data_IF_748494778486
#
_entry.id   IF_748494778486
#
_cell.length_a   1.000
_cell.length_b   1.000
_cell.length_c   1.000
_cell.angle_alpha   90.00
_cell.angle_beta   90.00
_cell.angle_gamma   90.00
#
_symmetry.space_group_name_H-M   'P 1'
#
loop_
_entity.id
_entity.type
_entity.pdbx_description
1 polymer ?
#
# COMPACT_ATOMS: atom_id res chain seq x y z
N UNK A 1 27.66 2.34 -11.82
CA UNK A 1 28.99 3.25 -12.61
C UNK A 1 27.84 4.57 -12.11
N UNK A 2 26.52 4.64 -12.81
CA UNK A 2 25.96 6.17 -12.33
C UNK A 2 25.70 6.46 -11.08
N UNK A 3 24.99 5.31 -10.45
CA UNK A 3 24.25 5.37 -8.62
C UNK A 3 25.57 5.72 -7.91
N UNK A 4 27.12 5.15 -8.28
CA UNK A 4 28.07 5.41 -7.52
C UNK A 4 28.43 7.00 -7.67
N UNK A 5 28.28 7.62 -8.67
CA UNK A 5 29.01 8.41 -8.99
C UNK A 5 28.23 9.63 -8.43
N UNK A 6 26.36 9.29 -8.65
CA UNK A 6 25.74 10.16 -7.78
C UNK A 6 25.64 10.43 -6.46
N UNK A 7 26.18 9.03 -5.79
CA UNK A 7 26.33 8.79 -4.17
C UNK A 7 27.57 9.89 -3.88
N UNK A 8 28.47 9.76 -4.60
CA UNK A 8 29.46 10.26 -4.57
C UNK A 8 29.59 11.97 -4.31
N UNK A 9 29.18 12.63 -4.77
CA UNK A 9 28.08 14.01 -5.46
C UNK A 9 27.28 14.80 -4.18
N UNK A 10 26.75 13.70 -3.70
CA UNK A 10 25.48 13.58 -3.03
C UNK A 10 26.86 14.22 -1.40
N UNK A 11 27.47 13.15 -1.07
CA UNK A 11 28.15 12.96 -0.16
C UNK A 11 29.74 14.39 -0.02
N UNK A 12 29.82 14.67 -1.53
CA UNK A 12 30.55 16.13 -1.36
C UNK A 12 29.67 17.52 -0.87
N UNK A 13 28.68 16.90 -1.35
CA UNK A 13 28.16 18.25 -0.88
C UNK A 13 27.58 18.42 0.35
N UNK A 14 26.99 17.74 0.91
CA UNK A 14 27.05 17.44 2.22
C UNK A 14 28.03 17.82 3.20
N UNK A 15 29.70 17.79 2.28
CA UNK A 15 30.37 17.80 3.67
C UNK A 15 31.08 19.63 3.13
N UNK A 16 30.34 19.63 1.99
CA UNK A 16 30.27 21.73 2.14
C UNK A 16 29.23 22.10 2.82
N UNK A 17 28.31 21.65 2.44
CA UNK A 17 27.45 22.29 3.48
C UNK A 17 27.17 22.22 5.32
N UNK A 18 28.12 20.76 5.26
CA UNK A 18 28.66 20.45 7.14
C UNK A 18 30.07 21.76 7.12
N UNK A 19 30.61 21.52 6.37
CA UNK A 19 31.94 22.77 6.82
C UNK A 19 31.21 24.04 6.50
N UNK A 20 30.77 24.60 6.00
CA UNK A 20 30.31 26.11 5.60
C UNK A 20 29.44 26.32 7.05
N UNK A 21 28.69 25.23 7.73
CA UNK A 21 27.63 25.80 8.98
C UNK A 21 29.00 25.52 9.69
N UNK A 22 29.90 24.76 10.07
CA UNK A 22 30.55 24.68 11.22
C UNK A 22 31.71 26.23 11.12
N UNK A 23 31.76 26.58 9.97
CA UNK A 23 32.74 28.02 9.72
C UNK A 23 32.12 29.13 9.53
N UNK A 24 30.80 29.68 9.80
CA UNK A 24 29.77 30.22 9.76
C UNK A 24 29.85 31.12 8.78
N UNK A 25 30.58 30.69 7.66
CA UNK A 25 31.38 31.54 6.37
C UNK A 25 30.36 30.97 5.30
N UNK A 26 28.74 31.37 5.22
CA UNK A 26 28.55 31.74 3.82
C UNK A 26 27.42 32.38 3.19
N UNK A 27 27.94 33.55 2.22
CA UNK A 27 27.01 34.23 2.24
C UNK A 27 26.28 33.66 1.23
N UNK A 28 24.88 34.71 0.43
CA UNK A 28 24.00 34.35 -0.19
C UNK A 28 24.63 33.97 -1.67
N UNK A 29 25.42 33.82 -1.83
CA UNK A 29 26.25 33.23 -3.47
C UNK A 29 26.28 31.34 -3.42
N UNK A 30 27.03 31.35 -1.72
CA UNK A 30 26.88 30.18 -1.72
C UNK A 30 25.78 29.06 -1.76
N UNK A 31 24.64 29.82 -1.08
CA UNK A 31 23.38 29.08 -1.19
C UNK A 31 22.61 29.54 -2.95
N UNK A 32 23.15 30.06 -3.21
CA UNK A 32 22.41 29.97 -4.78
C UNK A 32 23.50 28.96 -5.30
N UNK A 33 24.51 28.88 -5.40
CA UNK A 33 24.96 27.59 -5.48
C UNK A 33 25.26 26.12 -5.56
N UNK A 34 24.77 25.95 -4.33
CA UNK A 34 24.46 25.01 -3.39
C UNK A 34 22.89 24.37 -4.12
N UNK A 35 22.30 25.50 -4.10
CA UNK A 35 20.84 25.38 -4.34
C UNK A 35 20.79 24.93 -6.08
N UNK A 36 21.61 25.65 -7.10
CA UNK A 36 21.98 25.15 -8.08
C UNK A 36 22.00 23.33 -8.28
N UNK A 37 23.46 22.82 -7.49
CA UNK A 37 24.25 21.81 -7.86
C UNK A 37 22.66 20.66 -7.12
N UNK A 38 22.08 21.08 -6.47
CA UNK A 38 20.74 20.40 -6.14
C UNK A 38 19.81 20.21 -7.25
N UNK A 39 19.91 20.99 -7.58
CA UNK A 39 18.59 21.20 -9.11
C UNK A 39 19.47 19.88 -10.12
N UNK A 40 20.47 20.22 -10.07
CA UNK A 40 21.22 19.34 -11.11
C UNK A 40 21.26 17.99 -10.57
N UNK A 41 21.46 17.58 -9.44
CA UNK A 41 21.45 16.72 -9.26
C UNK A 41 20.22 15.71 -8.89
N UNK A 42 18.74 16.47 -8.84
CA UNK A 42 17.87 16.29 -9.21
C UNK A 42 17.30 15.79 -10.17
N UNK A 43 18.06 16.55 -11.43
CA UNK A 43 17.96 16.52 -12.90
C UNK A 43 18.23 15.11 -13.72
N UNK A 44 19.60 14.89 -12.76
CA UNK A 44 20.52 13.65 -13.12
C UNK A 44 19.64 12.27 -12.94
N UNK A 45 19.10 12.23 -11.41
CA UNK A 45 18.40 11.46 -10.82
C UNK A 45 17.30 10.74 -11.36
N UNK A 46 16.69 12.03 -11.70
CA UNK A 46 15.46 11.92 -12.17
C UNK A 46 15.41 11.49 -13.95
N UNK A 47 16.09 11.99 -14.82
CA UNK A 47 16.27 11.60 -16.32
C UNK A 47 16.97 10.57 -16.65
N UNK A 48 17.83 9.98 -15.57
CA UNK A 48 18.74 8.26 -16.09
C UNK A 48 18.15 7.19 -15.56
N UNK A 49 17.25 7.77 -14.21
CA UNK A 49 17.07 6.19 -12.88
C UNK A 49 15.78 6.15 -13.45
N UNK A 50 15.01 5.02 -14.08
CA UNK A 50 13.57 4.23 -14.36
C UNK A 50 12.86 5.36 -13.54
N UNK A 51 11.59 4.53 -13.56
CA UNK A 51 10.92 5.84 -12.94
C UNK A 51 10.53 5.79 -11.46
N UNK A 52 10.90 4.56 -10.68
CA UNK A 52 10.96 4.16 -9.48
C UNK A 52 11.16 5.08 -8.46
N UNK A 53 11.72 6.47 -8.72
CA UNK A 53 12.64 7.60 -7.62
C UNK A 53 11.70 8.44 -7.89
N UNK A 54 11.27 9.33 -6.52
CA UNK A 54 10.51 10.25 -6.52
C UNK A 54 11.16 11.19 -5.83
N UNK A 55 11.63 12.38 -5.83
CA UNK A 55 11.72 13.19 -4.98
C UNK A 55 10.93 14.56 -4.58
N UNK A 56 10.87 14.36 -3.39
CA UNK A 56 9.79 15.20 -2.66
C UNK A 56 10.69 16.35 -1.69
N UNK A 57 9.80 17.37 -1.94
CA UNK A 57 10.22 18.82 -1.18
C UNK A 57 9.36 18.66 -0.11
N UNK A 58 9.45 18.52 1.28
CA UNK A 58 8.27 18.61 2.65
C UNK A 58 8.71 19.88 2.43
N UNK A 59 6.98 20.48 2.67
CA UNK A 59 6.94 21.84 2.81
C UNK A 59 6.79 22.65 4.23
N UNK A 60 6.98 21.53 5.31
CA UNK A 60 7.19 21.57 6.55
C UNK A 60 8.41 21.70 7.26
N UNK A 61 9.37 21.76 6.67
CA UNK A 61 10.70 22.07 7.23
C UNK A 61 11.46 23.05 6.67
N UNK A 62 11.27 24.05 7.49
CA UNK A 62 11.91 25.55 7.04
C UNK A 62 13.62 25.81 6.98
N UNK A 63 13.70 26.17 5.93
CA UNK A 63 15.41 26.28 5.59
C UNK A 63 16.61 25.74 5.25
N UNK A 64 16.40 24.09 5.54
CA UNK A 64 17.48 22.93 5.46
C UNK A 64 16.39 21.89 4.81
N UNK A 65 16.31 21.82 3.35
CA UNK A 65 15.85 20.92 2.77
C UNK A 65 16.09 19.77 3.04
N UNK A 66 15.98 18.34 4.16
CA UNK A 66 16.45 17.35 3.76
C UNK A 66 15.97 16.29 3.02
N UNK A 67 16.93 16.98 2.02
CA UNK A 67 16.48 15.86 0.73
C UNK A 67 16.35 14.38 1.25
N UNK A 68 15.32 13.82 1.22
CA UNK A 68 15.05 12.29 1.96
C UNK A 68 15.04 11.25 0.95
N UNK A 69 16.27 10.63 0.28
CA UNK A 69 15.92 9.60 -1.20
C UNK A 69 15.60 8.97 -0.44
N UNK A 70 14.58 7.95 -0.26
CA UNK A 70 14.38 7.25 0.14
C UNK A 70 14.22 6.11 -1.27
N UNK A 71 15.00 5.12 -1.45
CA UNK A 71 14.53 4.44 -2.68
C UNK A 71 13.38 3.13 -2.10
N UNK A 72 12.32 3.85 -2.72
CA UNK A 72 10.84 3.44 -2.72
C UNK A 72 11.00 2.22 -3.74
N UNK A 73 11.48 1.09 -3.54
CA UNK A 73 11.50 -0.31 -4.11
C UNK A 73 9.70 -0.53 -4.32
N UNK A 74 9.25 -0.06 -4.87
CA UNK A 74 7.73 -1.06 -5.14
C UNK A 74 7.91 -2.18 -5.50
N UNK A 75 7.74 -3.28 -4.46
CA UNK A 75 8.37 -4.63 -5.25
C UNK A 75 6.74 -4.88 -5.72
N UNK A 76 6.41 -5.12 -7.17
CA UNK A 76 5.63 -5.86 -7.59
C UNK A 76 5.81 -7.21 -7.14
N UNK A 77 4.49 -7.83 -6.07
CA UNK A 77 4.83 -9.08 -5.32
C UNK A 77 4.27 -10.23 -6.72
N UNK A 78 4.56 -10.65 -8.04
CA UNK A 78 4.22 -11.33 -8.79
C UNK A 78 4.39 -12.48 -8.09
N UNK A 79 4.64 -13.17 -7.13
CA UNK A 79 4.43 -14.26 -6.46
C UNK A 79 3.25 -14.51 -5.16
N UNK A 80 2.55 -13.30 -4.99
CA UNK A 80 1.65 -13.17 -4.12
C UNK A 80 0.63 -14.33 -4.49
N UNK A 81 -0.05 -15.33 -3.27
CA UNK A 81 -1.07 -16.31 -3.76
C UNK A 81 -1.82 -16.52 -2.20
N UNK A 82 -2.84 -16.94 -2.84
CA UNK A 82 -3.96 -17.48 -1.84
C UNK A 82 -3.62 -18.63 -1.22
N UNK A 83 -3.61 -18.94 0.27
CA UNK A 83 -2.82 -20.20 0.30
C UNK A 83 -3.52 -20.73 1.71
N UNK A 84 -3.88 -19.74 2.94
CA UNK A 84 -4.47 -20.29 3.99
C UNK A 84 -6.18 -19.80 4.33
N UNK A 85 -7.27 -20.96 3.86
CA UNK A 85 -8.83 -21.18 3.90
C UNK A 85 -8.93 -20.71 5.47
N UNK A 86 -10.43 -20.42 5.42
CA UNK A 86 -11.03 -20.50 6.74
C UNK A 86 -13.07 -20.68 6.26
N UNK A 87 -13.24 -22.30 6.28
CA UNK A 87 -15.12 -21.50 6.37
C UNK A 87 -14.69 -22.85 4.56
N UNK A 88 -15.62 -22.66 3.71
CA UNK A 88 -15.64 -23.45 2.10
C UNK A 88 -15.33 -22.78 0.93
N UNK A 89 -13.98 -22.21 1.00
CA UNK A 89 -13.66 -21.72 -0.23
C UNK A 89 -12.38 -22.56 -0.63
N UNK A 90 -13.22 -22.78 -2.06
CA UNK A 90 -11.49 -23.55 -2.41
C UNK A 90 -10.80 -22.61 -3.58
N UNK A 91 -9.51 -23.08 -3.37
CA UNK A 91 -8.61 -22.31 -3.91
C UNK A 91 -8.04 -22.94 -5.41
N UNK A 92 -7.97 -22.26 -6.14
CA UNK A 92 -7.84 -22.99 -7.94
C UNK A 92 -6.47 -21.79 -8.42
N UNK A 93 -6.35 -22.58 -9.58
CA UNK A 93 -5.55 -21.62 -10.54
C UNK A 93 -3.88 -21.54 -9.69
N UNK A 94 -3.52 -22.47 -9.15
CA UNK A 94 -2.22 -22.46 -8.67
C UNK A 94 -1.96 -21.50 -7.37
N UNK A 95 -3.20 -21.12 -7.06
CA UNK A 95 -3.36 -19.50 -5.95
C UNK A 95 -3.38 -18.48 -6.04
N UNK A 96 -3.71 -18.58 -7.39
CA UNK A 96 -4.62 -17.29 -8.07
C UNK A 96 -5.95 -17.20 -7.66
N UNK A 97 -6.40 -17.83 -7.85
CA UNK A 97 -8.07 -17.75 -7.77
C UNK A 97 -8.22 -18.18 -6.70
N UNK A 98 -9.72 -17.69 -5.70
CA UNK A 98 -10.43 -18.43 -4.59
C UNK A 98 -11.76 -18.40 -5.10
N UNK A 99 -12.83 -19.29 -4.90
CA UNK A 99 -14.21 -19.28 -5.34
C UNK A 99 -15.00 -19.63 -3.53
N UNK A 100 -16.12 -19.05 -3.34
CA UNK A 100 -16.38 -19.66 -2.75
C UNK A 100 -17.74 -20.90 -2.79
N UNK A 101 -17.63 -22.00 -2.66
CA UNK A 101 -18.23 -23.39 -3.15
C UNK A 101 -19.45 -23.88 -2.61
N UNK A 102 -19.47 -24.08 -1.25
CA UNK A 102 -20.16 -24.87 -0.69
C UNK A 102 -21.15 -24.58 0.86
N UNK A 103 -20.91 -23.41 0.89
CA UNK A 103 -21.92 -22.64 2.17
C UNK A 103 -21.91 -21.33 2.29
N UNK A 104 -22.78 -21.15 2.62
CA UNK A 104 -23.21 -19.59 3.26
C UNK A 104 -22.58 -19.13 4.24
N UNK A 105 -21.85 -19.82 4.99
CA UNK A 105 -21.10 -19.83 6.36
C UNK A 105 -20.29 -19.09 6.14
N UNK A 106 -20.11 -17.87 6.51
CA UNK A 106 -18.81 -16.94 6.43
C UNK A 106 -17.20 -17.49 6.50
N UNK A 107 -17.03 -17.04 4.79
CA UNK A 107 -15.37 -17.76 4.27
C UNK A 107 -14.58 -16.85 4.37
N UNK A 108 -13.22 -16.90 4.14
CA UNK A 108 -12.33 -16.19 4.14
C UNK A 108 -11.05 -17.08 3.24
N UNK A 109 -10.36 -16.11 2.83
CA UNK A 109 -8.72 -16.93 2.03
C UNK A 109 -7.69 -15.32 2.72
N UNK A 110 -6.71 -16.21 2.98
CA UNK A 110 -5.56 -14.88 3.25
C UNK A 110 -4.48 -15.33 2.35
N UNK A 111 -3.63 -14.47 2.09
CA UNK A 111 -2.41 -14.30 1.26
C UNK A 111 -1.17 -15.13 1.80
N UNK A 112 -0.18 -15.47 1.00
CA UNK A 112 0.77 -16.20 1.59
C UNK A 112 1.94 -15.46 1.80
N UNK A 113 2.41 -14.34 1.26
CA UNK A 113 2.90 -13.41 1.38
C UNK A 113 2.61 -12.66 3.05
N UNK A 114 3.89 -11.85 3.57
CA UNK A 114 4.64 -11.59 5.22
C UNK A 114 4.61 -10.21 5.05
N UNK A 115 4.33 -8.95 4.86
CA UNK A 115 4.47 -7.49 4.75
C UNK A 115 4.87 -6.76 5.94
N UNK A 116 6.01 -6.54 6.73
CA UNK A 116 6.57 -6.18 7.39
C UNK A 116 7.01 -4.43 7.06
N UNK A 117 7.50 -4.61 6.68
CA UNK A 117 8.44 -3.17 5.97
C UNK A 117 8.67 -2.71 4.55
N UNK A 118 8.38 -1.93 3.92
CA UNK A 118 8.46 -1.11 2.79
C UNK A 118 7.07 -1.02 2.19
N UNK A 119 6.53 -0.81 0.67
CA UNK A 119 6.10 -0.61 -0.09
C UNK A 119 5.70 -2.10 -1.09
N UNK A 120 4.08 -2.15 -0.83
CA UNK A 120 3.65 -3.44 -1.98
C UNK A 120 2.34 -2.98 -2.65
N UNK A 121 2.46 -3.15 -4.14
CA UNK A 121 1.19 -2.91 -4.92
C UNK A 121 0.72 -4.73 -5.23
N UNK A 122 -0.49 -4.71 -5.04
CA UNK A 122 -1.51 -6.20 -5.08
C UNK A 122 -2.45 -5.80 -5.84
N UNK A 123 -2.53 -6.30 -7.53
CA UNK A 123 -3.92 -6.03 -8.21
C UNK A 123 -5.00 -7.32 -7.76
N UNK A 124 -5.80 -7.10 -7.72
CA UNK A 124 -7.50 -8.43 -8.16
C UNK A 124 -8.19 -7.73 -8.57
N UNK A 125 -9.41 -9.09 -9.06
CA UNK A 125 -10.21 -8.58 -9.21
C UNK A 125 -11.04 -9.44 -8.11
N UNK A 126 -12.40 -9.00 -8.15
CA UNK A 126 -13.83 -9.04 -7.19
C UNK A 126 -14.53 -9.76 -8.33
N UNK A 127 -15.25 -11.07 -8.06
CA UNK A 127 -16.51 -11.57 -9.00
C UNK A 127 -17.47 -11.69 -8.02
N UNK A 128 -18.66 -10.84 -8.00
CA UNK A 128 -19.90 -11.18 -6.98
C UNK A 128 -20.75 -12.08 -7.68
N UNK A 129 -21.77 -12.85 -7.14
CA UNK A 129 -22.90 -13.49 -7.77
C UNK A 129 -24.26 -12.62 -7.67
N UNK A 130 -23.97 -11.99 -6.29
CA UNK A 130 -25.06 -11.06 -6.03
C UNK A 130 -24.34 -9.87 -5.23
N UNK A 131 -25.37 -8.62 -5.57
CA UNK A 131 -25.52 -7.49 -5.71
C UNK A 131 -25.78 -7.09 -4.10
N UNK A 132 -26.33 -7.67 -3.23
CA UNK A 132 -26.49 -7.33 -1.98
C UNK A 132 -25.75 -7.93 -0.80
N UNK A 133 -24.78 -9.13 -1.10
CA UNK A 133 -24.33 -9.62 -0.31
C UNK A 133 -22.75 -9.01 0.24
N UNK A 134 -22.12 -8.87 1.50
CA UNK A 134 -21.00 -8.20 1.39
C UNK A 134 -19.60 -9.12 1.30
N UNK A 135 -18.67 -8.48 0.58
CA UNK A 135 -17.27 -9.21 0.44
C UNK A 135 -16.49 -7.91 0.95
N UNK A 136 -15.35 -8.64 1.89
CA UNK A 136 -14.44 -7.79 2.72
C UNK A 136 -13.21 -8.10 2.27
N UNK A 137 -12.26 -7.03 1.84
CA UNK A 137 -10.79 -7.35 1.54
C UNK A 137 -9.87 -6.06 2.16
N UNK A 138 -8.61 -6.31 2.30
CA UNK A 138 -7.93 -5.60 2.82
C UNK A 138 -6.50 -6.53 3.69
N UNK A 139 -6.17 -6.31 4.71
CA UNK A 139 -4.95 -6.94 5.27
C UNK A 139 -5.49 -7.60 7.38
N UNK A 140 -4.92 -8.42 7.23
CA UNK A 140 -4.89 -8.99 8.96
C UNK A 140 -3.50 -9.26 9.26
N UNK A 141 -3.76 -9.33 10.69
CA UNK A 141 -3.00 -9.62 11.40
C UNK A 141 -1.80 -11.34 11.02
N UNK A 142 -0.89 -11.91 10.94
CA UNK A 142 -0.27 -13.07 10.44
C UNK A 142 -1.05 -13.76 11.96
N UNK A 143 -0.69 -13.17 13.39
CA UNK A 143 -0.70 -13.37 14.73
C UNK A 143 -2.25 -13.94 14.78
N UNK A 144 -3.33 -13.53 14.05
CA UNK A 144 -4.50 -13.72 13.91
C UNK A 144 -5.21 -14.99 13.69
N UNK A 145 -5.73 -15.34 15.23
CA UNK A 145 -6.23 -16.84 14.90
C UNK A 145 -7.74 -17.37 14.34
N UNK A 146 -8.09 -18.37 13.32
CA UNK A 146 -9.03 -18.25 12.60
C UNK A 146 -10.10 -18.23 13.06
N UNK A 147 -10.99 -17.02 13.73
CA UNK A 147 -12.15 -17.10 13.60
C UNK A 147 -13.40 -16.77 13.06
N UNK A 148 -14.45 -16.44 13.41
CA UNK A 148 -15.74 -15.96 12.39
C UNK A 148 -15.37 -14.50 11.70
N UNK A 149 -15.08 -13.53 12.62
CA UNK A 149 -14.58 -12.09 12.67
C UNK A 149 -13.34 -12.04 13.09
N UNK A 150 -12.12 -12.21 12.27
CA UNK A 150 -10.57 -11.71 12.90
C UNK A 150 -10.82 -9.96 13.52
N UNK A 151 -10.35 -9.97 14.63
CA UNK A 151 -10.07 -8.54 15.53
C UNK A 151 -9.21 -7.91 15.04
N UNK A 152 -8.21 -8.30 14.27
CA UNK A 152 -7.13 -7.64 13.75
C UNK A 152 -7.42 -7.27 12.40
N UNK A 153 -8.27 -7.66 11.39
CA UNK A 153 -9.10 -6.94 10.34
C UNK A 153 -9.27 -5.48 10.03
N UNK A 154 -8.42 -5.00 8.85
CA UNK A 154 -8.68 -3.93 8.10
C UNK A 154 -8.54 -3.94 7.14
N UNK A 155 -10.07 -3.03 6.29
CA UNK A 155 -9.99 -3.12 4.83
C UNK A 155 -11.56 -2.32 4.62
N UNK A 156 -11.73 -2.83 3.14
CA UNK A 156 -13.29 -2.50 3.04
C UNK A 156 -14.13 -3.39 2.89
N UNK A 157 -14.85 -2.89 2.58
CA UNK A 157 -16.50 -3.78 2.13
C UNK A 157 -16.59 -3.20 0.59
N UNK A 158 -17.33 -4.27 -0.39
CA UNK A 158 -18.21 -3.43 -1.28
C UNK A 158 -19.44 -3.07 -1.23
N UNK A 159 -20.07 -2.43 0.01
CA UNK A 159 -20.89 -1.81 0.32
C UNK A 159 -20.49 -0.03 0.74
N UNK A 160 -19.55 0.40 0.29
CA UNK A 160 -18.33 1.34 0.78
C UNK A 160 -18.12 1.51 2.28
N UNK A 161 -18.60 0.66 3.15
CA UNK A 161 -18.22 0.65 4.41
C UNK A 161 -16.48 0.11 4.58
N UNK A 162 -16.12 0.35 5.96
CA UNK A 162 -14.74 -0.20 6.19
C UNK A 162 -14.33 -0.53 7.69
N UNK A 163 -13.35 -1.21 8.00
CA UNK A 163 -13.24 -2.49 9.10
C UNK A 163 -12.10 -1.67 9.59
N UNK A 164 -12.30 -1.29 10.54
CA UNK A 164 -10.77 -0.86 11.13
C UNK A 164 -10.82 -2.23 12.96
N UNK A 165 -9.68 -3.03 13.01
CA UNK A 165 -9.81 -3.72 13.99
C UNK A 165 -10.90 -4.61 14.34
N UNK A 166 -11.38 -5.00 13.54
CA UNK A 166 -12.51 -5.89 13.11
C UNK A 166 -13.87 -5.03 13.55
N UNK A 167 -14.12 -4.07 13.66
CA UNK A 167 -14.99 -3.57 13.87
C UNK A 167 -15.58 -2.80 12.19
N UNK A 168 -17.06 -3.08 12.20
CA UNK A 168 -17.65 -2.28 11.17
C UNK A 168 -18.15 -0.90 11.26
N UNK A 169 -17.62 0.19 10.20
CA UNK A 169 -17.65 1.35 10.21
C UNK A 169 -18.22 2.12 9.14
N UNK A 170 -19.70 3.07 9.39
CA UNK A 170 -20.76 3.33 7.97
C UNK A 170 -19.39 4.62 7.39
N UNK A 171 -19.23 4.76 6.29
CA UNK A 171 -19.45 6.12 6.08
C UNK A 171 -20.14 6.96 6.08
N UNK A 172 -20.11 7.86 6.68
CA UNK A 172 -21.33 9.27 6.89
C UNK A 172 -21.10 9.90 5.94
N UNK A 173 -22.52 9.62 4.98
CA UNK A 173 -23.12 10.48 4.09
C UNK A 173 -22.93 11.29 3.59
N UNK A 174 -21.73 11.68 2.88
CA UNK A 174 -21.10 12.71 1.54
C UNK A 174 -20.21 12.18 1.05
N UNK A 175 -20.07 10.99 0.95
CA UNK A 175 -18.97 10.08 -0.42
C UNK A 175 -19.74 9.54 -1.27
N UNK A 176 -19.71 10.02 -2.72
CA UNK A 176 -19.75 9.24 -4.05
C UNK A 176 -19.12 7.77 -3.45
N UNK A 177 -20.22 6.51 -3.74
CA UNK A 177 -20.04 5.25 -3.78
C UNK A 177 -19.06 4.88 -4.82
N UNK A 178 -18.32 3.92 -4.12
CA UNK A 178 -17.22 3.77 -5.10
C UNK A 178 -17.58 2.23 -5.92
N UNK A 179 -17.71 1.57 -4.66
CA UNK A 179 -17.95 -0.39 -4.87
C UNK A 179 -19.37 -0.80 -5.05
N UNK A 180 -20.08 -0.11 -4.04
CA UNK A 180 -21.82 -0.38 -4.19
C UNK A 180 -22.24 -0.41 -5.11
N UNK A 181 -23.09 -1.56 -5.63
CA UNK A 181 -24.11 -1.84 -6.85
C UNK A 181 -23.03 -2.30 -8.24
N UNK A 182 -21.81 -2.85 -8.07
CA UNK A 182 -20.97 -3.62 -8.10
C UNK A 182 -20.82 -4.98 -7.97
N UNK A 183 -21.26 -6.13 -9.21
CA UNK A 183 -20.52 -7.14 -8.91
C UNK A 183 -19.49 -7.58 -9.58
N UNK A 184 -18.55 -6.79 -9.91
CA UNK A 184 -17.50 -6.86 -10.51
C UNK A 184 -16.49 -5.97 -10.38
N UNK A 185 -15.23 -5.90 -10.14
CA UNK A 185 -14.29 -4.73 -9.55
C UNK A 185 -13.17 -5.24 -9.74
N UNK A 186 -11.57 -4.19 -9.86
CA UNK A 186 -10.21 -4.59 -10.21
C UNK A 186 -9.96 -3.51 -9.09
N UNK A 187 -9.25 -3.97 -8.60
CA UNK A 187 -8.43 -3.24 -7.41
C UNK A 187 -7.16 -3.32 -6.42
N UNK A 188 -6.48 -2.19 -6.77
CA UNK A 188 -5.01 -2.27 -7.10
C UNK A 188 -4.95 -2.28 -5.26
N UNK A 189 -4.41 -2.71 -4.03
CA UNK A 189 -4.32 -2.22 -2.88
C UNK A 189 -2.89 -2.51 -2.86
N UNK A 190 -2.37 -1.21 -2.27
CA UNK A 190 -1.25 -0.88 -1.56
C UNK A 190 -1.02 -1.17 -0.07
N UNK A 191 -0.16 -1.42 0.11
CA UNK A 191 0.45 -1.82 1.44
C UNK A 191 1.41 -1.06 1.82
N UNK A 192 1.55 -0.21 2.50
CA UNK A 192 2.27 1.13 3.26
C UNK A 192 2.59 0.60 4.35
N UNK A 193 3.76 -0.03 4.78
CA UNK A 193 4.08 -0.67 5.96
C UNK A 193 4.86 0.35 6.84
N UNK A 194 5.84 1.09 6.38
CA UNK A 194 6.63 1.76 6.65
C UNK A 194 5.55 3.18 6.98
N UNK A 195 4.79 3.89 6.86
CA UNK A 195 3.71 4.70 6.83
C UNK A 195 2.39 4.12 7.80
N UNK A 196 2.81 2.89 8.06
CA UNK A 196 1.39 2.05 8.64
C UNK A 196 -0.08 2.21 8.45
N UNK A 197 -0.46 2.04 6.87
CA UNK A 197 -1.17 2.28 6.18
C UNK A 197 -2.02 1.82 4.64
N UNK A 198 -2.90 1.08 4.80
CA UNK A 198 -2.92 0.80 3.39
C UNK A 198 -4.37 1.28 2.63
N UNK A 199 -4.13 1.58 0.85
CA UNK A 199 -5.14 2.35 0.17
C UNK A 199 -5.28 1.16 -1.17
N UNK A 200 -6.47 1.64 -1.20
CA UNK A 200 -7.41 0.90 -2.63
C UNK A 200 -7.51 2.04 -3.45
N UNK A 201 -7.23 1.35 -4.58
CA UNK A 201 -7.49 2.28 -6.13
C UNK A 201 -8.24 1.43 -6.63
N UNK A 202 -9.65 2.22 -7.22
CA UNK A 202 -10.45 0.97 -7.77
C UNK A 202 -10.54 1.73 -9.68
N UNK A 203 -9.53 1.08 -10.25
CA UNK A 203 -9.62 1.56 -11.77
C UNK A 203 -10.77 1.56 -12.15
N UNK A 204 -11.74 1.15 -12.85
CA UNK A 204 -13.27 1.11 -12.89
C UNK A 204 -13.66 3.45 -12.43
N UNK A 205 -13.90 3.57 -11.20
CA UNK A 205 -14.07 4.93 -10.84
C UNK A 205 -13.04 5.65 -10.64
N UNK A 206 -11.82 5.48 -10.74
CA UNK A 206 -10.26 5.89 -10.55
C UNK A 206 -10.30 7.23 -9.36
N UNK A 207 -10.93 6.08 -8.25
CA UNK A 207 -11.08 7.01 -7.20
C UNK A 207 -10.08 6.00 -6.12
N UNK A 208 -9.46 6.62 -5.35
CA UNK A 208 -8.27 6.20 -4.04
C UNK A 208 -8.67 6.25 -2.95
N UNK A 209 -9.20 5.46 -2.16
CA UNK A 209 -8.89 4.83 -0.30
C UNK A 209 -8.59 4.91 0.35
N UNK A 210 -7.57 5.87 1.51
CA UNK A 210 -6.42 5.60 2.36
C UNK A 210 -7.30 4.74 3.84
N UNK A 211 -6.56 4.06 4.62
CA UNK A 211 -6.75 3.69 5.42
C UNK A 211 -5.74 3.64 6.51
N UNK A 212 -5.68 4.08 7.85
CA UNK A 212 -4.48 4.30 8.51
C UNK A 212 -4.13 2.94 9.62
N UNK A 213 -3.57 2.10 9.79
CA UNK A 213 -3.68 1.09 10.78
C UNK A 213 -2.84 1.36 11.87
N UNK A 214 -3.72 0.62 12.78
CA UNK A 214 -2.92 0.79 14.35
C UNK A 214 -2.60 -0.70 14.78
N UNK A 215 -1.37 -0.33 14.82
CA UNK A 215 -0.33 -1.63 15.08
C UNK A 215 -0.99 -2.12 16.69
N UNK A 216 -1.05 -1.68 17.56
CA UNK A 216 -1.62 -2.78 18.61
C UNK A 216 -2.29 -3.38 18.24
N UNK A 217 -3.81 -3.52 17.17
CA UNK A 217 -4.71 -4.00 16.70
C UNK A 217 -4.50 -4.94 15.71
N UNK A 218 -3.63 -4.40 15.02
CA UNK A 218 -3.22 -5.53 13.92
C UNK A 218 -1.28 -5.23 13.44
N UNK A 219 -0.76 -5.92 14.20
CA UNK A 219 0.73 -6.28 14.59
C UNK A 219 0.84 -6.85 13.34
N UNK A 220 2.17 -6.16 12.82
CA UNK A 220 3.11 -6.95 11.88
C UNK A 220 3.22 -8.25 12.13
N UNK A 221 4.17 -9.33 11.28
CA UNK A 221 3.54 -9.07 9.54
C UNK A 221 2.01 -8.92 9.64
N UNK A 222 1.68 -8.59 8.57
CA UNK A 222 0.56 -8.57 7.72
C UNK A 222 0.60 -9.35 6.42
N UNK A 223 -1.05 -9.78 6.32
CA UNK A 223 -1.09 -10.56 4.91
C UNK A 223 -2.62 -10.07 4.37
N UNK A 224 -2.46 -10.28 3.00
CA UNK A 224 -3.46 -9.72 2.82
C UNK A 224 -5.24 -10.82 2.88
N UNK A 225 -5.94 -10.45 2.80
CA UNK A 225 -7.47 -11.11 3.52
C UNK A 225 -8.25 -10.48 2.82
N UNK A 226 -9.09 -11.74 2.36
CA UNK A 226 -10.75 -11.75 1.61
C UNK A 226 -11.47 -12.45 2.28
N UNK A 227 -12.43 -11.67 2.43
CA UNK A 227 -14.07 -12.07 2.70
C UNK A 227 -14.77 -12.39 1.78
N UNK A 228 -15.39 -14.08 1.97
CA UNK A 228 -16.24 -14.24 0.59
C UNK A 228 -17.79 -15.06 1.09
N UNK A 229 -18.77 -14.79 0.90
CA UNK A 229 -19.81 -14.67 1.65
C UNK A 229 -20.69 -15.35 0.67
N UNK A 230 -21.25 -15.32 -0.33
CA UNK A 230 -22.22 -16.28 -1.49
C UNK A 230 -21.47 -16.82 -2.02
N UNK A 231 -22.10 -18.07 -2.50
CA UNK A 231 -21.64 -19.79 -3.12
C UNK A 231 -20.78 -18.50 -4.71
N UNK A 232 -20.58 -19.26 -4.79
CA UNK A 232 -19.34 -18.07 -6.70
C UNK A 232 -19.06 -17.34 -6.41
N UNK A 233 -18.97 -16.40 -5.29
CA UNK A 233 -18.27 -15.38 -4.94
C UNK A 233 -16.90 -15.74 -5.20
N UNK A 234 -15.83 -14.52 -6.26
CA UNK A 234 -14.48 -15.34 -6.45
C UNK A 234 -13.59 -14.40 -6.65
N UNK A 235 -12.51 -14.43 -6.15
CA UNK A 235 -11.13 -13.66 -6.25
C UNK A 235 -10.47 -14.19 -6.81
N UNK A 236 -9.61 -13.35 -7.92
CA UNK A 236 -8.84 -13.77 -8.91
C UNK A 236 -7.68 -12.41 -8.60
N UNK A 237 -6.40 -12.92 -7.96
CA UNK A 237 -5.36 -12.23 -8.00
C UNK A 237 -4.62 -11.87 -9.73
N UNK A 238 -4.24 -10.84 -9.85
CA UNK A 238 -3.51 -10.20 -11.36
C UNK A 238 -1.99 -9.82 -11.44
#
# INVERSE_FOLDING_TARGET
>A
MHLETISSKLRDLAEQLRKAREDDDFVEIDLRLWKTKLQELKINVTADVHPTVTVHEDPFITLVSQLNIKSITQRSEDDEKLVRIFGSVQIDDNGYVAIQRDSTIVSYVRGKNEYSFGRYKIKFNIDKTELHHTTVFGIISKMEKFTQWPSSCHGWSNDDTYYRSGMYHSNNTNMKSDLQGQTSFTIELLLDCDNRKIQYFNEQTKNMRELNINLEKCPFPWQIFFYLRQIGDRIQLL
#
